data_IF_274516602427
#
_entry.id   IF_274516602427
#
_cell.length_a   1.000
_cell.length_b   1.000
_cell.length_c   1.000
_cell.angle_alpha   90.00
_cell.angle_beta   90.00
_cell.angle_gamma   90.00
#
_symmetry.space_group_name_H-M   'P 1'
#
loop_
_entity.id
_entity.type
_entity.pdbx_description
1 polymer ?
#
# COMPACT_ATOMS: atom_id res chain seq x y z
N UNK A 1 51.94 -26.82 -33.25
CA UNK A 1 51.57 -28.17 -33.38
C UNK A 1 50.53 -29.01 -32.66
N UNK A 2 49.53 -29.40 -33.43
CA UNK A 2 49.13 -30.25 -34.57
C UNK A 2 48.90 -31.61 -34.04
N UNK A 3 47.96 -32.31 -33.85
CA UNK A 3 47.42 -33.27 -33.85
C UNK A 3 46.07 -33.78 -33.25
N UNK A 4 45.09 -32.99 -33.87
CA UNK A 4 44.15 -34.47 -34.74
C UNK A 4 43.29 -36.12 -33.52
N UNK A 5 42.51 -35.51 -33.04
CA UNK A 5 41.13 -35.85 -33.80
C UNK A 5 40.83 -37.56 -33.99
N UNK A 6 39.75 -38.42 -33.02
CA UNK A 6 39.50 -39.45 -34.05
C UNK A 6 37.54 -39.29 -33.28
N UNK A 7 36.88 -39.26 -34.36
CA UNK A 7 35.36 -39.36 -34.28
C UNK A 7 35.09 -41.11 -34.24
N UNK A 8 34.23 -41.49 -33.55
CA UNK A 8 33.51 -43.19 -34.22
C UNK A 8 32.34 -42.86 -34.32
N UNK A 9 31.50 -42.52 -35.27
CA UNK A 9 30.17 -43.09 -35.78
C UNK A 9 30.70 -44.23 -36.34
N UNK A 10 29.28 -44.88 -36.23
CA UNK A 10 28.86 -46.11 -36.63
C UNK A 10 27.70 -46.11 -36.78
N UNK A 11 27.01 -46.07 -38.10
CA UNK A 11 26.09 -46.77 -38.89
C UNK A 11 25.46 -48.10 -38.46
N UNK A 12 24.42 -48.13 -38.91
CA UNK A 12 23.67 -49.56 -39.20
C UNK A 12 22.12 -49.19 -38.92
N UNK A 13 21.31 -48.70 -40.32
CA UNK A 13 19.74 -49.31 -40.96
C UNK A 13 20.07 -50.91 -40.93
N UNK A 14 18.67 -51.27 -41.04
CA UNK A 14 17.52 -51.00 -42.66
C UNK A 14 16.41 -51.83 -41.61
N UNK A 15 15.12 -51.63 -41.98
CA UNK A 15 14.06 -51.85 -42.61
C UNK A 15 13.10 -51.66 -42.50
N UNK A 16 12.45 -50.31 -43.19
CA UNK A 16 11.29 -51.09 -44.46
C UNK A 16 10.00 -51.54 -43.82
N UNK A 17 8.59 -50.71 -44.07
CA UNK A 17 7.30 -50.69 -43.76
C UNK A 17 6.53 -51.66 -44.39
N UNK A 18 5.37 -51.55 -45.25
CA UNK A 18 4.28 -51.32 -44.61
C UNK A 18 3.14 -52.07 -44.50
N UNK A 19 1.95 -52.46 -43.70
CA UNK A 19 0.31 -53.00 -44.47
C UNK A 19 -0.40 -52.82 -42.74
N UNK A 20 -1.46 -53.20 -42.52
CA UNK A 20 -2.63 -52.75 -43.85
C UNK A 20 -4.25 -52.66 -42.83
N UNK A 21 -4.79 -51.44 -42.49
CA UNK A 21 -6.09 -51.42 -43.41
C UNK A 21 -7.34 -51.96 -42.81
N UNK A 22 -8.23 -52.26 -41.72
CA UNK A 22 -9.64 -52.72 -41.77
C UNK A 22 -10.27 -51.55 -41.03
N UNK A 23 -11.47 -50.79 -40.89
CA UNK A 23 -12.61 -50.70 -41.77
C UNK A 23 -13.43 -51.07 -40.69
N UNK A 24 -15.21 -50.42 -41.07
CA UNK A 24 -16.38 -50.33 -40.38
C UNK A 24 -16.61 -49.84 -39.00
N UNK A 25 -16.84 -48.34 -38.56
CA UNK A 25 -17.69 -48.67 -39.43
C UNK A 25 -19.29 -48.51 -39.51
N UNK A 26 -20.49 -48.58 -38.79
CA UNK A 26 -21.93 -47.86 -39.11
C UNK A 26 -22.96 -48.85 -38.29
N UNK A 27 -24.00 -48.23 -37.31
CA UNK A 27 -25.71 -48.74 -37.86
C UNK A 27 -26.22 -47.88 -36.48
N UNK A 28 -26.58 -46.53 -36.60
CA UNK A 28 -27.80 -45.84 -37.32
C UNK A 28 -28.95 -46.18 -36.16
N UNK A 29 -29.68 -45.25 -35.31
CA UNK A 29 -30.97 -44.32 -34.45
C UNK A 29 -31.78 -45.44 -34.76
N UNK A 30 -32.51 -44.43 -33.90
CA UNK A 30 -33.83 -44.41 -33.53
C UNK A 30 -34.98 -45.23 -33.37
N UNK A 31 -36.07 -45.12 -31.62
CA UNK A 31 -37.11 -45.30 -31.76
C UNK A 31 -37.66 -43.98 -30.70
N UNK A 32 -38.16 -42.81 -31.05
CA UNK A 32 -39.67 -42.38 -30.78
C UNK A 32 -40.28 -43.14 -29.92
N UNK A 33 -41.06 -41.77 -29.37
CA UNK A 33 -41.90 -40.66 -28.56
C UNK A 33 -41.96 -40.73 -27.40
N UNK A 34 -42.98 -39.59 -27.50
CA UNK A 34 -43.15 -38.99 -25.61
C UNK A 34 -44.31 -38.97 -24.88
N UNK A 35 -44.40 -39.01 -23.98
CA UNK A 35 -45.81 -38.34 -22.93
C UNK A 35 -45.92 -38.31 -21.99
N UNK A 36 -46.65 -37.90 -20.98
CA UNK A 36 -46.90 -36.57 -20.97
C UNK A 36 -46.93 -36.17 -19.75
N UNK A 37 -47.39 -35.15 -19.28
CA UNK A 37 -47.28 -34.39 -18.07
C UNK A 37 -48.53 -34.70 -16.94
N UNK A 38 -48.44 -34.14 -16.04
CA UNK A 38 -49.62 -33.34 -15.21
C UNK A 38 -49.10 -32.46 -14.45
N UNK A 39 -49.23 -30.83 -15.00
CA UNK A 39 -49.75 -30.09 -13.64
C UNK A 39 -50.85 -29.97 -13.16
N UNK A 40 -51.15 -29.60 -11.89
CA UNK A 40 -52.19 -28.74 -11.13
C UNK A 40 -52.41 -27.26 -11.43
N UNK A 41 -52.86 -26.37 -12.11
CA UNK A 41 -53.72 -25.47 -12.15
C UNK A 41 -53.10 -24.44 -11.14
N UNK A 42 -52.78 -23.21 -11.46
CA UNK A 42 -53.03 -21.95 -11.66
C UNK A 42 -54.03 -21.35 -11.18
N UNK A 43 -54.60 -20.40 -9.64
CA UNK A 43 -55.52 -19.81 -9.02
C UNK A 43 -54.70 -18.11 -9.13
N UNK A 44 -55.47 -17.51 -10.51
CA UNK A 44 -55.42 -15.98 -10.42
C UNK A 44 -56.48 -15.44 -10.26
N UNK A 45 -56.39 -14.49 -9.16
CA UNK A 45 -57.49 -13.00 -8.95
C UNK A 45 -56.66 -12.12 -7.90
N UNK A 46 -56.31 -10.67 -9.05
CA UNK A 46 -56.94 -9.82 -8.82
C UNK A 46 -56.28 -8.55 -7.45
N UNK A 47 -55.74 -7.80 -7.76
CA UNK A 47 -56.08 -6.21 -8.12
C UNK A 47 -56.40 -5.65 -6.59
N UNK A 48 -55.66 -3.94 -6.50
CA UNK A 48 -56.22 -2.87 -6.13
C UNK A 48 -55.18 -2.56 -4.72
N UNK A 49 -54.88 -1.66 -4.11
CA UNK A 49 -54.78 -0.54 -4.52
C UNK A 49 -53.76 0.87 -3.90
N UNK A 50 -53.57 1.41 -4.74
CA UNK A 50 -52.62 2.78 -4.13
C UNK A 50 -52.52 3.20 -2.70
N UNK A 51 -51.14 3.80 -3.21
CA UNK A 51 -50.19 5.07 -2.09
C UNK A 51 -51.25 5.58 -0.76
N UNK A 52 -50.15 6.21 -0.13
CA UNK A 52 -48.74 6.46 -0.54
C UNK A 52 -48.10 6.37 0.78
N UNK A 53 -46.61 7.15 0.90
CA UNK A 53 -45.27 7.29 1.22
C UNK A 53 -46.30 8.72 2.29
N UNK A 54 -45.26 9.31 3.39
CA UNK A 54 -44.86 10.31 3.06
C UNK A 54 -43.31 11.22 3.05
N UNK A 55 -43.53 12.39 2.45
CA UNK A 55 -42.20 13.05 2.30
C UNK A 55 -43.36 14.24 2.88
N UNK A 56 -42.87 15.53 3.24
CA UNK A 56 -43.18 16.52 3.25
C UNK A 56 -41.94 17.28 2.70
N UNK A 57 -42.39 17.85 1.36
CA UNK A 57 -41.44 19.27 0.57
C UNK A 57 -42.43 20.04 1.12
N UNK A 58 -41.33 21.36 1.30
CA UNK A 58 -41.89 22.85 1.58
C UNK A 58 -43.07 23.83 1.70
N UNK A 59 -43.88 24.00 2.18
CA UNK A 59 -45.14 25.14 1.49
C UNK A 59 -44.38 26.55 2.05
N UNK A 60 -43.99 26.87 1.07
CA UNK A 60 -43.95 28.70 0.34
C UNK A 60 -45.17 29.16 1.35
N UNK A 61 -45.41 30.72 2.19
CA UNK A 61 -46.22 31.31 1.72
C UNK A 61 -45.48 32.50 1.80
N UNK A 62 -45.43 33.83 1.16
CA UNK A 62 -45.20 35.09 1.03
C UNK A 62 -45.59 36.01 1.05
N UNK A 63 -45.40 37.53 2.29
CA UNK A 63 -45.83 38.62 2.00
C UNK A 63 -44.85 38.91 3.52
N UNK A 64 -44.45 40.65 3.07
CA UNK A 64 -44.14 40.93 2.12
C UNK A 64 -42.63 42.24 2.47
N UNK A 65 -41.98 42.66 1.21
CA UNK A 65 -41.66 44.09 0.74
C UNK A 65 -40.85 44.86 2.17
N UNK A 66 -39.42 44.83 1.51
CA UNK A 66 -39.05 45.74 0.79
C UNK A 66 -38.91 47.52 1.67
N UNK A 67 -37.42 48.05 1.56
CA UNK A 67 -36.33 48.13 0.96
C UNK A 67 -35.64 49.06 1.65
N UNK A 68 -34.25 49.29 1.19
CA UNK A 68 -33.05 49.94 1.32
C UNK A 68 -33.42 51.22 1.06
N UNK A 69 -32.64 52.51 1.30
CA UNK A 69 -31.87 53.33 0.26
C UNK A 69 -30.73 53.69 1.20
N UNK A 70 -29.38 53.90 0.07
CA UNK A 70 -28.82 54.76 -0.07
C UNK A 70 -29.12 56.47 -1.41
N UNK A 71 -28.60 57.05 -1.51
CA UNK A 71 -28.05 57.69 -2.65
C UNK A 71 -26.71 58.88 -1.63
N UNK A 72 -25.43 59.02 -2.52
CA UNK A 72 -24.83 59.97 -2.41
C UNK A 72 -24.92 61.24 -2.04
N UNK A 73 -23.62 62.06 -2.16
CA UNK A 73 -22.77 62.29 -2.38
C UNK A 73 -22.01 63.49 -1.53
N UNK A 74 -20.25 63.62 -1.52
CA UNK A 74 -19.09 64.73 -0.94
C UNK A 74 -19.46 66.05 -1.38
N UNK A 75 -18.81 67.40 -0.26
CA UNK A 75 -17.39 67.39 -0.97
C UNK A 75 -16.50 67.96 0.04
N UNK A 76 -15.32 67.26 0.20
CA UNK A 76 -13.83 67.96 0.28
C UNK A 76 -13.60 69.13 0.66
N UNK A 77 -12.48 69.19 1.91
CA UNK A 77 -11.55 70.47 2.03
C UNK A 77 -10.01 69.93 2.24
N UNK A 78 -9.43 70.91 1.11
CA UNK A 78 -7.94 70.23 0.64
C UNK A 78 -6.55 71.32 2.04
N UNK A 79 -5.74 71.37 2.17
CA UNK A 79 -4.37 72.10 2.04
C UNK A 79 -3.44 70.77 2.25
N UNK A 80 -2.38 70.87 1.73
CA UNK A 80 -1.00 71.17 0.92
C UNK A 80 -0.14 72.04 2.35
N UNK A 81 1.09 72.08 2.53
CA UNK A 81 2.01 72.41 1.63
C UNK A 81 3.25 71.14 2.33
N UNK A 82 4.04 70.95 1.22
CA UNK A 82 5.94 70.86 0.53
C UNK A 82 6.87 70.55 1.88
N UNK A 83 7.91 69.88 1.96
CA UNK A 83 8.94 69.68 1.22
C UNK A 83 10.10 70.00 2.08
N UNK A 84 11.05 69.20 2.10
CA UNK A 84 12.52 68.81 2.02
C UNK A 84 12.95 68.21 2.97
N UNK A 85 13.81 67.12 2.46
CA UNK A 85 15.06 66.34 3.29
C UNK A 85 16.38 67.71 2.89
N UNK A 86 17.11 67.23 4.08
CA UNK A 86 18.33 66.44 4.40
C UNK A 86 18.88 65.50 5.18
N UNK A 87 20.07 64.47 4.91
CA UNK A 87 20.87 63.58 5.91
C UNK A 87 21.73 64.22 6.63
N UNK A 88 21.92 63.65 7.68
CA UNK A 88 23.33 62.89 7.91
C UNK A 88 23.45 61.82 9.06
N UNK A 89 23.99 61.00 8.29
CA UNK A 89 25.03 59.67 9.40
C UNK A 89 26.09 60.64 10.45
N UNK A 90 26.66 59.51 11.12
CA UNK A 90 26.58 58.43 11.76
C UNK A 90 26.31 58.58 13.47
N UNK A 91 26.03 57.23 14.33
CA UNK A 91 26.65 56.39 15.40
C UNK A 91 26.02 56.19 16.22
N UNK A 92 26.59 54.85 16.90
CA UNK A 92 26.40 54.27 18.03
C UNK A 92 24.78 53.55 18.61
N UNK A 93 25.36 52.06 18.85
CA UNK A 93 24.52 50.82 19.10
C UNK A 93 24.41 51.37 20.86
N UNK A 94 23.32 50.62 20.99
CA UNK A 94 23.57 49.57 22.38
C UNK A 94 22.48 48.59 22.03
N UNK A 95 21.79 47.10 22.04
CA UNK A 95 22.02 45.96 22.38
C UNK A 95 20.76 46.01 22.51
N UNK A 96 20.13 44.96 21.89
CA UNK A 96 19.18 43.91 22.51
C UNK A 96 17.94 43.58 22.87
N UNK A 97 17.08 43.52 22.44
CA UNK A 97 16.15 42.59 23.33
C UNK A 97 15.23 41.82 22.34
N UNK A 98 16.24 40.53 22.20
CA UNK A 98 15.41 39.19 21.44
C UNK A 98 14.19 38.96 22.48
N UNK A 99 12.89 38.66 21.58
CA UNK A 99 12.15 37.99 22.41
C UNK A 99 11.75 36.61 21.95
N UNK A 100 11.59 35.81 23.30
CA UNK A 100 12.00 34.28 23.17
C UNK A 100 11.32 33.64 21.99
N UNK A 101 11.43 32.64 21.28
CA UNK A 101 10.48 31.77 20.95
C UNK A 101 10.05 31.13 21.45
N UNK A 102 8.30 30.66 21.57
CA UNK A 102 8.10 29.49 22.58
C UNK A 102 8.39 28.24 22.56
N UNK A 103 8.74 27.77 23.03
CA UNK A 103 8.35 26.19 23.71
C UNK A 103 7.73 25.59 22.80
N UNK A 104 8.19 24.66 22.24
CA UNK A 104 7.64 23.35 21.45
C UNK A 104 7.34 22.40 23.03
N UNK A 105 5.60 22.25 23.09
CA UNK A 105 5.31 21.38 23.78
C UNK A 105 5.92 19.94 23.83
N UNK A 106 6.11 19.29 24.58
CA UNK A 106 6.97 17.74 24.51
C UNK A 106 5.97 16.97 24.69
N UNK A 107 5.46 16.89 23.17
CA UNK A 107 4.65 15.42 22.90
C UNK A 107 5.97 14.12 24.08
N UNK A 108 4.45 13.06 24.26
CA UNK A 108 5.66 11.99 25.22
C UNK A 108 6.25 11.61 24.78
N UNK A 109 7.98 11.43 24.50
CA UNK A 109 9.02 10.87 24.62
C UNK A 109 8.53 9.05 24.64
N UNK A 110 8.01 8.53 24.09
CA UNK A 110 7.28 6.62 24.58
C UNK A 110 8.47 6.19 23.56
N UNK A 111 9.46 5.73 24.22
CA UNK A 111 10.34 4.71 23.44
C UNK A 111 12.37 4.54 23.55
N UNK A 112 12.02 5.70 24.86
CA UNK A 112 13.75 5.17 24.78
C UNK A 112 13.83 4.31 25.80
N UNK A 113 13.54 2.90 26.04
CA UNK A 113 13.50 2.08 27.11
C UNK A 113 13.95 0.71 27.14
N UNK A 114 13.57 0.21 25.86
CA UNK A 114 13.62 -1.29 25.50
C UNK A 114 14.36 -1.93 24.36
N UNK A 115 16.16 -2.33 25.45
CA UNK A 115 16.84 -2.66 25.13
C UNK A 115 16.47 -3.77 23.80
N UNK A 116 15.80 -3.66 22.77
CA UNK A 116 15.24 -4.70 21.90
C UNK A 116 16.57 -5.68 21.34
N UNK A 117 15.83 -6.84 20.70
CA UNK A 117 16.95 -7.24 19.79
C UNK A 117 16.86 -6.72 18.39
N UNK A 118 18.80 -6.93 18.48
CA UNK A 118 19.58 -6.13 17.36
C UNK A 118 18.62 -5.96 15.98
N UNK A 119 19.09 -5.10 15.02
CA UNK A 119 18.15 -5.39 13.74
C UNK A 119 18.85 -6.98 13.06
N UNK A 120 17.75 -7.42 12.03
CA UNK A 120 18.30 -8.68 11.31
C UNK A 120 17.86 -7.81 9.64
N UNK A 121 19.15 -8.69 8.77
CA UNK A 121 18.93 -8.99 7.64
C UNK A 121 18.69 -10.33 7.16
N UNK A 122 18.18 -10.61 6.00
CA UNK A 122 18.29 -11.56 5.09
C UNK A 122 19.73 -11.69 4.16
N UNK A 123 20.11 -12.76 4.06
CA UNK A 123 20.96 -12.82 2.61
C UNK A 123 19.99 -13.36 1.92
N UNK A 124 19.91 -12.88 0.00
CA UNK A 124 19.01 -13.09 -0.80
C UNK A 124 18.98 -14.91 -1.05
N UNK A 125 19.94 -15.50 -0.78
CA UNK A 125 20.04 -16.72 -1.05
C UNK A 125 19.07 -17.67 0.13
N UNK A 126 18.81 -16.86 1.41
CA UNK A 126 17.89 -17.48 2.02
C UNK A 126 16.71 -17.21 2.21
N UNK A 127 15.86 -16.48 0.86
CA UNK A 127 15.06 -16.44 0.25
C UNK A 127 14.67 -17.26 -0.82
N UNK A 128 13.33 -17.75 -0.83
CA UNK A 128 12.65 -19.06 -1.59
C UNK A 128 12.61 -18.45 -3.15
N UNK A 129 13.32 -19.27 -3.96
CA UNK A 129 13.24 -18.25 -5.26
C UNK A 129 13.62 -17.01 -6.01
N UNK A 130 14.21 -16.51 -4.80
CA UNK A 130 15.08 -15.75 -5.23
C UNK A 130 15.50 -14.47 -6.31
N UNK A 131 16.34 -16.09 -6.82
CA UNK A 131 17.20 -15.88 -8.22
C UNK A 131 16.39 -15.74 -9.34
N UNK A 132 14.76 -16.28 -9.21
CA UNK A 132 13.94 -16.08 -10.03
C UNK A 132 13.01 -14.82 -10.17
N UNK A 133 13.54 -13.88 -9.45
CA UNK A 133 12.55 -12.69 -8.58
C UNK A 133 13.16 -11.73 -10.06
N UNK A 134 12.37 -10.88 -10.90
CA UNK A 134 12.13 -10.02 -11.86
C UNK A 134 13.33 -9.16 -11.24
N UNK A 135 14.42 -8.95 -12.34
CA UNK A 135 15.71 -7.63 -11.66
C UNK A 135 14.86 -6.20 -10.79
N UNK A 136 14.26 -6.19 -11.52
CA UNK A 136 13.76 -4.63 -10.78
C UNK A 136 13.17 -4.95 -9.04
N UNK A 137 12.47 -5.98 -8.95
CA UNK A 137 12.12 -6.44 -7.81
C UNK A 137 13.62 -7.23 -6.88
N UNK A 138 14.56 -7.48 -7.44
CA UNK A 138 15.34 -8.03 -6.75
C UNK A 138 16.41 -6.60 -6.28
N UNK A 139 16.39 -5.60 -7.12
CA UNK A 139 16.95 -4.53 -6.86
C UNK A 139 15.84 -3.28 -5.69
N UNK A 140 15.22 -3.83 -5.69
CA UNK A 140 14.19 -3.25 -4.26
C UNK A 140 14.54 -3.93 -3.08
N UNK A 141 14.87 -5.65 -3.72
CA UNK A 141 15.00 -6.45 -2.37
C UNK A 141 16.07 -6.11 -1.53
N UNK A 142 17.71 -6.08 -2.03
CA UNK A 142 18.70 -5.47 -1.89
C UNK A 142 18.72 -4.25 -1.54
N UNK A 143 18.25 -3.27 -1.81
CA UNK A 143 18.63 -2.02 -1.38
C UNK A 143 17.95 -2.28 0.25
N UNK A 144 16.16 -2.56 -0.20
CA UNK A 144 15.89 -3.02 1.27
C UNK A 144 16.97 -3.36 2.51
N UNK A 145 17.14 -4.89 1.74
CA UNK A 145 18.45 -5.96 2.64
C UNK A 145 19.15 -4.99 2.97
N UNK A 146 20.11 -3.98 2.37
CA UNK A 146 21.47 -3.49 2.59
C UNK A 146 21.09 -1.95 4.10
N UNK A 147 19.68 -1.81 3.93
CA UNK A 147 19.78 -0.73 4.91
C UNK A 147 19.22 -1.20 6.85
N UNK A 148 18.46 -2.49 6.65
CA UNK A 148 18.52 -3.24 7.97
C UNK A 148 20.06 -3.42 8.30
N UNK A 149 20.93 -3.40 7.41
CA UNK A 149 22.25 -3.84 8.29
C UNK A 149 23.20 -2.17 8.69
N UNK A 150 22.04 -1.31 8.38
CA UNK A 150 22.81 -0.40 8.69
C UNK A 150 22.41 0.15 10.70
N UNK A 151 21.46 -0.63 11.07
CA UNK A 151 21.53 -0.42 12.71
C UNK A 151 20.11 0.32 12.81
N UNK A 152 19.50 1.51 11.96
CA UNK A 152 18.75 2.09 11.79
C UNK A 152 17.61 1.93 12.49
N UNK A 153 17.18 2.90 13.21
CA UNK A 153 15.96 2.96 15.10
C UNK A 153 14.43 3.12 13.88
N UNK A 154 13.44 3.34 14.99
CA UNK A 154 11.85 3.47 14.10
C UNK A 154 12.13 5.16 14.22
N UNK A 155 12.26 6.27 13.60
CA UNK A 155 12.26 7.69 14.22
C UNK A 155 10.75 7.64 12.84
N UNK A 156 9.82 8.10 13.85
CA UNK A 156 8.08 8.77 13.15
C UNK A 156 8.43 10.29 12.62
N UNK A 157 8.14 10.19 11.34
CA UNK A 157 8.46 11.49 10.20
C UNK A 157 9.36 11.24 9.46
N UNK A 158 10.41 10.18 9.73
CA UNK A 158 11.85 10.26 8.82
C UNK A 158 11.43 9.44 7.66
N UNK A 159 12.62 9.72 6.76
CA UNK A 159 12.81 9.14 5.44
C UNK A 159 13.86 8.74 5.03
N UNK A 160 14.98 9.49 5.94
CA UNK A 160 16.39 9.80 5.43
C UNK A 160 17.07 8.76 6.57
N UNK A 161 17.67 7.67 6.33
CA UNK A 161 18.83 6.90 7.32
C UNK A 161 19.62 7.56 7.56
N UNK A 162 20.65 8.66 6.99
CA UNK A 162 21.47 9.85 8.08
C UNK A 162 20.79 10.17 9.10
N UNK A 163 19.77 9.97 9.41
CA UNK A 163 18.85 10.40 10.80
C UNK A 163 18.52 9.35 11.79
N UNK A 164 19.66 8.26 11.64
CA UNK A 164 19.98 7.02 12.21
C UNK A 164 18.79 6.27 12.54
N UNK A 165 17.07 6.79 12.06
CA UNK A 165 15.99 5.87 11.88
C UNK A 165 14.97 6.70 10.99
N UNK A 166 13.83 5.83 10.43
CA UNK A 166 13.60 5.83 9.69
C UNK A 166 11.99 5.26 9.89
N UNK A 167 10.77 6.20 9.56
CA UNK A 167 9.58 5.34 9.47
C UNK A 167 9.23 4.23 8.79
N UNK A 168 7.98 4.02 8.73
CA UNK A 168 7.41 2.88 7.82
C UNK A 168 7.21 2.88 6.19
N UNK A 169 6.44 4.25 6.36
CA UNK A 169 5.94 4.90 4.95
C UNK A 169 7.85 5.50 4.31
N UNK A 170 8.42 5.90 5.02
CA UNK A 170 9.72 6.82 4.51
C UNK A 170 10.79 5.13 4.25
N UNK A 171 10.69 4.71 4.88
CA UNK A 171 11.63 2.98 3.75
C UNK A 171 11.11 3.20 3.13
N UNK A 172 9.76 2.86 2.90
CA UNK A 172 9.35 2.35 1.12
C UNK A 172 9.44 3.78 0.37
N UNK A 173 9.58 4.93 0.53
CA UNK A 173 9.51 6.13 0.04
C UNK A 173 11.15 6.39 -0.90
N UNK A 174 11.95 6.13 0.68
CA UNK A 174 13.23 5.92 0.61
C UNK A 174 13.80 4.59 -0.77
N UNK A 175 13.57 3.59 -0.29
CA UNK A 175 13.72 2.39 -1.00
C UNK A 175 13.56 2.97 -2.59
N UNK A 176 12.19 3.11 -2.77
CA UNK A 176 11.60 3.41 -4.29
C UNK A 176 12.17 4.56 -4.82
N UNK A 177 12.81 5.31 -4.28
CA UNK A 177 13.13 6.55 -4.72
C UNK A 177 14.34 6.55 -5.43
N UNK A 178 15.21 5.94 -4.50
CA UNK A 178 16.95 4.87 -5.47
C UNK A 178 16.61 4.17 -6.21
N UNK A 179 15.49 3.40 -6.57
CA UNK A 179 15.30 2.29 -7.30
C UNK A 179 14.03 2.98 -8.57
N UNK A 180 14.09 4.33 -8.81
CA UNK A 180 14.06 4.62 -10.22
C UNK A 180 12.25 4.49 -9.72
N UNK A 181 11.57 4.76 -9.05
CA UNK A 181 10.05 5.09 -8.83
C UNK A 181 10.32 7.06 -8.36
N UNK A 182 10.15 7.86 -8.83
CA UNK A 182 10.06 9.20 -8.41
C UNK A 182 8.50 9.76 -7.89
N UNK A 183 7.80 9.03 -8.26
CA UNK A 183 6.35 9.40 -7.90
C UNK A 183 5.85 8.80 -6.64
N UNK A 184 6.44 8.18 -6.37
CA UNK A 184 6.19 7.50 -4.66
C UNK A 184 5.93 8.25 -3.86
N UNK A 185 4.30 8.03 -3.15
CA UNK A 185 4.47 9.35 -2.28
C UNK A 185 4.90 9.08 -0.93
N UNK A 186 5.14 10.11 0.11
CA UNK A 186 5.89 9.91 1.40
C UNK A 186 4.99 9.41 2.10
N UNK A 187 3.80 8.99 2.51
CA UNK A 187 2.38 9.35 2.98
C UNK A 187 2.06 7.69 2.62
N UNK A 188 2.16 6.70 4.44
CA UNK A 188 1.90 5.41 3.74
C UNK A 188 0.31 5.07 3.11
N UNK A 189 -0.92 6.35 3.82
CA UNK A 189 -2.01 6.57 3.33
C UNK A 189 -2.11 6.62 1.99
N UNK A 190 -1.23 8.07 1.60
CA UNK A 190 -0.78 8.09 -0.21
C UNK A 190 -0.27 7.31 -0.92
N UNK A 191 0.58 6.26 -0.50
CA UNK A 191 0.80 5.29 -1.07
C UNK A 191 0.43 4.24 -1.38
N UNK A 192 -0.56 3.86 -0.65
CA UNK A 192 -2.33 3.05 -0.72
C UNK A 192 -2.73 3.89 -1.96
N UNK A 193 -3.12 4.95 -1.60
CA UNK A 193 -4.13 5.57 -2.75
C UNK A 193 -2.94 5.03 -4.13
N UNK A 194 -2.01 5.76 -4.05
CA UNK A 194 -1.02 5.42 -5.41
C UNK A 194 -1.43 4.00 -5.80
N UNK A 195 -1.50 2.95 -5.47
CA UNK A 195 -1.04 1.66 -5.21
C UNK A 195 -2.78 1.41 -6.19
N UNK A 196 -3.70 1.89 -5.26
CA UNK A 196 -5.05 1.70 -5.24
C UNK A 196 -5.39 2.33 -6.84
N UNK A 197 -5.18 3.54 -6.96
CA UNK A 197 -5.33 4.07 -8.46
C UNK A 197 -4.94 3.32 -9.40
N UNK A 198 -3.34 2.55 -9.47
CA UNK A 198 -2.72 1.76 -10.31
C UNK A 198 -3.94 0.85 -10.61
N UNK A 199 -4.90 0.20 -10.04
CA UNK A 199 -5.43 -0.53 -10.50
C UNK A 199 -5.08 -2.61 -9.91
N UNK A 200 -4.01 -2.68 -8.98
CA UNK A 200 -3.46 -3.88 -8.66
C UNK A 200 -3.07 -4.03 -7.27
N UNK A 201 -4.10 -3.95 -6.77
CA UNK A 201 -4.34 -3.95 -5.34
C UNK A 201 -5.40 -4.86 -4.76
N UNK A 202 -5.17 -6.07 -4.23
CA UNK A 202 -6.04 -7.47 -3.37
C UNK A 202 -5.96 -6.82 -2.44
N UNK A 203 -7.60 -6.75 -1.88
CA UNK A 203 -8.02 -6.42 -0.30
C UNK A 203 -7.57 -7.66 0.24
N UNK A 204 -7.81 -7.75 1.62
CA UNK A 204 -7.76 -8.76 2.41
C UNK A 204 -8.63 -8.75 3.43
N UNK A 205 -10.02 -9.89 3.46
CA UNK A 205 -10.41 -9.15 4.92
C UNK A 205 -10.44 -10.27 5.70
N UNK A 206 -9.81 -11.33 5.37
CA UNK A 206 -9.56 -12.50 6.69
C UNK A 206 -8.56 -12.87 7.60
N UNK A 207 -8.40 -13.45 8.60
CA UNK A 207 -7.86 -12.88 9.33
C UNK A 207 -7.07 -14.34 9.28
N UNK A 208 -6.51 -15.15 8.19
CA UNK A 208 -5.93 -16.66 8.38
C UNK A 208 -4.64 -16.08 7.00
N UNK A 209 -3.55 -16.62 7.72
CA UNK A 209 -2.35 -16.36 6.64
C UNK A 209 -2.33 -17.59 5.34
N UNK A 210 -3.15 -18.83 5.67
CA UNK A 210 -3.08 -19.32 4.65
C UNK A 210 -4.80 -19.50 3.77
N UNK A 211 -5.17 -18.69 4.18
CA UNK A 211 -6.29 -18.10 3.45
C UNK A 211 -6.25 -17.64 1.78
N UNK A 212 -6.68 -17.92 0.79
CA UNK A 212 -6.74 -17.84 -0.61
C UNK A 212 -6.42 -15.89 -1.00
N UNK A 213 -6.82 -15.47 -0.35
CA UNK A 213 -7.06 -13.84 -0.43
C UNK A 213 -4.85 -13.82 -0.80
N UNK A 214 -4.50 -14.11 -0.28
CA UNK A 214 -2.57 -14.65 -0.36
C UNK A 214 -2.14 -15.14 -0.88
N UNK A 215 -2.96 -15.98 -1.50
CA UNK A 215 -2.13 -16.58 -2.92
C UNK A 215 -1.66 -16.08 -4.37
N UNK A 216 -2.08 -14.47 -4.50
CA UNK A 216 -1.69 -13.81 -5.33
C UNK A 216 -0.42 -13.01 -4.99
N UNK A 217 -0.34 -13.21 -3.51
CA UNK A 217 1.14 -12.15 -2.92
C UNK A 217 2.62 -12.41 -3.37
N UNK A 218 3.28 -11.49 -4.02
CA UNK A 218 4.37 -11.45 -4.43
C UNK A 218 5.61 -10.72 -4.05
N UNK A 219 6.84 -11.32 -4.15
CA UNK A 219 7.82 -10.50 -3.75
C UNK A 219 7.55 -9.20 -4.22
N UNK A 220 8.14 -8.38 -3.80
CA UNK A 220 8.51 -6.65 -3.83
C UNK A 220 6.91 -6.42 -3.99
N UNK A 221 5.60 -6.87 -3.37
CA UNK A 221 4.55 -6.06 -3.49
C UNK A 221 4.41 -5.67 -1.71
N UNK A 222 3.45 -4.19 -2.13
CA UNK A 222 3.07 -3.48 -0.69
C UNK A 222 2.49 -3.93 0.41
N UNK A 223 2.68 -4.09 1.63
CA UNK A 223 1.48 -4.89 2.21
C UNK A 223 1.10 -3.66 2.79
N UNK A 224 -0.25 -3.29 3.74
CA UNK A 224 -0.96 -2.62 4.48
C UNK A 224 -1.42 -2.29 5.14
N UNK A 225 -1.17 -1.82 6.32
CA UNK A 225 -2.47 -2.03 7.60
C UNK A 225 -2.87 -0.58 8.04
N UNK A 226 -3.76 -0.95 9.15
CA UNK A 226 -4.72 0.12 9.72
C UNK A 226 -4.45 0.16 11.33
N UNK A 227 -5.01 0.52 11.92
CA UNK A 227 -4.74 0.62 13.33
C UNK A 227 -3.89 0.50 14.62
N UNK A 228 -2.83 0.55 13.61
CA UNK A 228 -1.46 0.38 14.46
C UNK A 228 -0.95 1.20 15.77
N UNK A 229 -1.95 2.20 15.06
CA UNK A 229 -1.83 3.96 16.18
C UNK A 229 -3.14 4.88 15.40
N UNK A 230 -3.11 5.85 16.33
CA UNK A 230 -4.09 6.67 16.29
C UNK A 230 -3.55 7.83 15.16
N UNK A 231 -4.40 7.71 14.25
CA UNK A 231 -3.92 8.88 13.28
C UNK A 231 -5.62 9.24 12.92
N UNK A 232 -5.52 10.80 12.53
CA UNK A 232 -6.96 11.49 11.93
C UNK A 232 -6.52 11.44 10.38
N UNK A 233 -6.36 10.78 9.70
CA UNK A 233 -6.31 10.42 8.18
C UNK A 233 -7.35 9.30 7.31
N UNK A 234 -7.68 10.13 6.40
CA UNK A 234 -8.57 8.94 5.43
C UNK A 234 -7.75 8.68 3.67
N UNK A 235 -7.47 7.63 3.56
CA UNK A 235 -7.66 6.36 3.96
C UNK A 235 -6.90 6.16 5.39
N UNK A 236 -7.47 5.54 6.80
CA UNK A 236 -6.64 5.47 7.68
C UNK A 236 -5.37 4.36 8.12
N UNK A 237 -4.30 4.22 6.90
CA UNK A 237 -3.64 3.46 7.00
C UNK A 237 -2.29 3.80 7.74
N UNK A 238 -1.39 2.80 8.35
CA UNK A 238 -0.93 3.48 9.85
C UNK A 238 0.12 2.73 10.09
N UNK A 239 0.72 1.45 8.82
CA UNK A 239 1.46 0.70 8.32
C UNK A 239 2.07 0.18 7.02
N UNK A 240 3.23 0.21 6.79
CA UNK A 240 3.51 -0.29 5.31
C UNK A 240 4.61 -0.91 5.24
N UNK A 241 4.86 -2.01 4.30
CA UNK A 241 5.93 -2.78 4.64
C UNK A 241 6.05 -3.69 2.86
N UNK A 242 7.53 -4.20 2.86
CA UNK A 242 7.58 -4.62 1.72
C UNK A 242 7.57 -6.13 1.72
N UNK A 243 6.93 -7.59 0.99
CA UNK A 243 7.13 -8.77 1.22
C UNK A 243 8.17 -9.04 0.15
N UNK A 244 8.50 -10.01 1.36
CA UNK A 244 9.82 -10.94 1.01
C UNK A 244 10.13 -12.34 -0.05
N UNK A 245 9.17 -13.06 0.10
CA UNK A 245 8.98 -14.11 0.06
C UNK A 245 8.57 -14.84 1.17
N UNK A 246 8.83 -15.95 0.93
CA UNK A 246 8.91 -16.86 2.18
C UNK A 246 11.25 -17.00 2.45
N UNK A 247 11.44 -17.50 3.78
CA UNK A 247 12.41 -18.14 4.00
C UNK A 247 12.70 -19.58 4.09
N UNK A 248 13.82 -19.89 3.40
CA UNK A 248 13.81 -21.20 2.96
C UNK A 248 13.63 -22.00 4.70
N UNK A 249 14.39 -21.44 5.45
CA UNK A 249 14.74 -22.28 6.63
C UNK A 249 13.81 -22.41 7.61
N UNK A 250 12.29 -21.29 7.61
CA UNK A 250 11.16 -21.65 8.33
C UNK A 250 10.02 -21.84 7.61
N UNK A 251 10.21 -22.00 6.36
CA UNK A 251 8.82 -21.52 5.15
C UNK A 251 8.07 -20.49 5.49
N UNK A 252 8.28 -19.45 6.27
CA UNK A 252 7.34 -18.44 6.93
C UNK A 252 7.58 -17.41 5.65
N UNK A 253 6.35 -16.76 5.65
CA UNK A 253 6.10 -15.58 5.10
C UNK A 253 7.20 -14.42 5.53
N UNK A 254 8.00 -13.61 5.09
CA UNK A 254 9.02 -12.50 5.58
C UNK A 254 8.91 -11.43 4.45
N UNK A 255 8.65 -10.08 5.08
CA UNK A 255 8.52 -8.67 4.74
C UNK A 255 9.63 -7.93 5.75
N UNK A 256 10.10 -7.24 4.76
CA UNK A 256 11.06 -6.00 5.06
C UNK A 256 10.85 -4.46 4.98
N UNK A 257 10.95 -3.71 6.19
CA UNK A 257 11.02 -2.50 6.37
C UNK A 257 11.13 -1.33 7.89
N UNK A 258 10.66 -0.37 8.32
CA UNK A 258 10.66 0.01 9.53
C UNK A 258 9.47 -0.16 10.29
N UNK A 259 10.16 -0.78 11.72
CA UNK A 259 8.60 -0.59 12.23
C UNK A 259 8.75 -0.73 14.25
N UNK A 260 8.09 -0.33 15.04
CA UNK A 260 7.90 0.06 16.01
C UNK A 260 7.54 -1.37 16.95
N UNK A 261 8.49 -2.26 17.01
CA UNK A 261 8.11 -3.73 17.86
C UNK A 261 7.65 -4.91 17.11
N UNK A 262 7.66 -4.60 15.75
CA UNK A 262 7.63 -5.91 15.15
C UNK A 262 7.99 -6.92 15.27
N UNK A 263 8.18 -8.42 15.11
CA UNK A 263 8.61 -9.65 15.36
C UNK A 263 9.12 -10.33 14.24
N UNK A 264 10.27 -11.09 14.37
CA UNK A 264 11.31 -11.98 13.72
C UNK A 264 11.59 -13.22 14.30
N UNK A 265 11.06 -14.40 13.96
CA UNK A 265 11.56 -15.88 14.85
C UNK A 265 11.29 -15.29 15.99
N UNK A 266 10.48 -15.00 16.57
CA UNK A 266 9.63 -14.71 17.78
C UNK A 266 10.61 -13.28 18.55
N UNK A 267 11.26 -12.84 18.36
CA UNK A 267 12.20 -11.62 18.85
C UNK A 267 11.60 -10.58 18.46
N UNK A 268 11.09 -9.58 19.13
CA UNK A 268 10.45 -8.35 19.02
C UNK A 268 11.77 -7.61 18.19
N UNK A 269 11.52 -6.50 17.44
CA UNK A 269 12.80 -5.52 17.05
C UNK A 269 12.19 -4.49 16.54
N UNK A 270 13.22 -3.10 16.41
CA UNK A 270 12.75 -1.85 16.18
C UNK A 270 13.43 -1.14 14.90
N UNK A 271 12.95 -0.39 14.24
CA UNK A 271 13.37 0.40 13.21
C UNK A 271 13.64 -0.31 12.05
N UNK A 272 14.82 -0.32 11.24
CA UNK A 272 14.86 -0.99 9.59
C UNK A 272 15.14 -2.55 9.94
N UNK A 273 14.42 -3.35 9.86
CA UNK A 273 14.84 -4.83 10.11
C UNK A 273 14.23 -5.55 9.05
N UNK A 274 14.19 -6.57 9.20
CA UNK A 274 13.55 -7.77 8.02
C UNK A 274 12.11 -8.06 9.73
N UNK A 275 11.20 -8.71 9.06
CA UNK A 275 9.71 -9.32 9.89
C UNK A 275 9.30 -10.32 9.68
N UNK A 276 8.45 -10.90 10.45
CA UNK A 276 7.69 -12.11 10.10
C UNK A 276 6.27 -11.15 9.63
N UNK A 277 5.69 -12.08 8.37
CA UNK A 277 4.49 -11.67 8.41
C UNK A 277 3.35 -12.61 9.06
N UNK A 278 2.92 -11.56 9.57
CA UNK A 278 2.16 -12.48 10.51
C UNK A 278 0.32 -11.88 10.61
N UNK A 279 -0.34 -12.47 10.61
CA UNK A 279 -1.75 -12.01 10.61
C UNK A 279 -1.90 -11.51 12.06
N UNK A 280 -2.60 -10.10 12.43
CA UNK A 280 -2.84 -9.08 13.37
C UNK A 280 -4.02 -10.04 14.34
N UNK A 281 -3.86 -10.83 15.53
CA UNK A 281 -5.03 -11.02 16.49
C UNK A 281 -5.98 -10.64 16.11
N UNK A 282 -6.83 -11.01 17.01
CA UNK A 282 -8.59 -10.34 16.72
C UNK A 282 -8.64 -9.11 17.89
N UNK A 283 -9.27 -8.17 17.64
CA UNK A 283 -9.52 -7.53 18.61
C UNK A 283 -9.36 -7.59 20.12
N UNK A 284 -9.28 -7.36 20.59
CA UNK A 284 -8.83 -7.68 22.72
C UNK A 284 -9.63 -6.90 23.37
N UNK A 285 -10.37 -5.75 22.72
CA UNK A 285 -11.49 -4.71 23.26
C UNK A 285 -12.19 -4.29 22.05
N UNK A 286 -13.31 -3.03 22.62
CA UNK A 286 -13.94 -2.56 22.00
C UNK A 286 -13.34 -0.89 21.10
N UNK A 287 -12.16 -0.97 21.41
CA UNK A 287 -11.83 0.66 20.68
C UNK A 287 -10.90 -0.39 18.92
N UNK A 288 -11.93 0.13 18.23
CA UNK A 288 -11.73 -0.47 17.11
C UNK A 288 -10.63 0.20 16.18
N UNK A 289 -10.33 1.32 17.08
CA UNK A 289 -9.55 2.66 16.07
C UNK A 289 -7.94 2.16 16.15
N UNK A 290 -7.81 0.98 17.74
CA UNK A 290 -6.58 0.60 17.93
C UNK A 290 -6.17 -0.76 17.94
N UNK A 291 -6.92 -1.39 17.11
CA UNK A 291 -6.75 -2.85 16.50
C UNK A 291 -6.38 -2.96 15.33
N UNK A 292 -5.13 -3.89 14.83
CA UNK A 292 -4.49 -3.72 13.70
C UNK A 292 -4.95 -4.28 12.86
N UNK A 293 -5.36 -4.24 11.65
CA UNK A 293 -6.16 -4.82 10.91
C UNK A 293 -4.81 -4.83 9.52
N UNK A 294 -5.36 -5.94 8.83
CA UNK A 294 -3.96 -6.11 7.38
C UNK A 294 -5.21 -5.81 6.58
N UNK A 295 -4.81 -4.97 5.77
CA UNK A 295 -5.61 -4.13 4.70
C UNK A 295 -5.65 -4.99 2.67
N UNK A 296 -4.72 -5.18 2.99
CA UNK A 296 -4.11 -5.83 1.73
C UNK A 296 -2.99 -6.02 0.99
N UNK A 297 -2.80 -5.86 0.20
CA UNK A 297 -1.32 -5.69 -0.72
C UNK A 297 -1.24 -5.03 -2.26
N UNK A 298 -0.28 -5.13 -2.40
CA UNK A 298 -0.31 -4.73 -3.78
C UNK A 298 0.80 -4.47 -4.76
N UNK A 299 1.12 -4.68 -6.30
CA UNK A 299 2.19 -4.17 -7.04
C UNK A 299 2.64 -3.05 -6.99
N UNK A 300 3.65 -2.66 -6.98
CA UNK A 300 4.03 -1.06 -7.56
C UNK A 300 4.24 -0.68 -8.84
N UNK A 301 3.20 0.24 -8.67
CA UNK A 301 3.11 0.71 -10.00
C UNK A 301 4.17 1.00 -10.90
N UNK A 302 3.67 1.00 -12.37
CA UNK A 302 5.09 0.81 -12.95
C UNK A 302 6.49 -0.55 -13.21
N UNK A 303 5.61 -1.61 -12.09
CA UNK A 303 7.05 -2.85 -12.10
C UNK A 303 6.23 -3.50 -13.25
N UNK A 304 6.92 -4.21 -13.99
CA UNK A 304 6.73 -5.03 -15.32
C UNK A 304 5.84 -6.49 -14.53
N UNK A 305 5.35 -7.21 -15.32
CA UNK A 305 4.54 -7.76 -14.66
C UNK A 305 5.29 -9.03 -14.60
N UNK A 306 4.54 -10.03 -12.90
CA UNK A 306 6.08 -10.91 -12.68
C UNK A 306 4.99 -12.59 -12.68
#
# INVERSE_FOLDING_TARGET
>A
MKSLLILMILFGGIDAAPSAEESLGSNIKKVLEPDPSPTPTRKHRKHSTKKPTPTPSPTASAKGRKASPTPSPTPRSKSKRKKTSPTPTPGESPSETETPPATPAESPEAGRGKKGWPNVSLSPDAIEGYEKYPPKVRQIVDAGLELTKQNLGYTYGSADPANGGMDCSGFIYYVLKQNGFPDVPRDSSQQYVWLRKAGDFSAVLGRKEDSFELDDLKPGDLLFWRGTYNIDRDPPITHTMIYLGREKRTNKRVMIGSSDGRTYDGKQRWGVSVFDFKMPPPPKSGDANISPVFVGYGRIPGMPAQ
#
